data_IF_784637657908
#
_entry.id   IF_784637657908
#
_cell.length_a   1.000
_cell.length_b   1.000
_cell.length_c   1.000
_cell.angle_alpha   90.00
_cell.angle_beta   90.00
_cell.angle_gamma   90.00
#
_symmetry.space_group_name_H-M   'P 1'
#
loop_
_entity.id
_entity.type
_entity.pdbx_description
1 polymer ?
#
# COMPACT_ATOMS: atom_id res chain seq x y z
N UNK A 1 -27.03 -10.24 -35.42
CA UNK A 1 -26.63 -9.42 -34.21
C UNK A 1 -26.12 -7.77 -34.88
N UNK A 2 -26.63 -6.95 -34.41
CA UNK A 2 -25.49 -5.86 -34.14
C UNK A 2 -24.91 -5.75 -33.41
N UNK A 3 -23.45 -5.65 -33.32
CA UNK A 3 -22.41 -5.28 -32.63
C UNK A 3 -22.54 -3.16 -32.45
N UNK A 4 -23.24 -2.78 -31.29
CA UNK A 4 -23.14 -1.89 -30.66
C UNK A 4 -21.63 -1.44 -31.01
N UNK A 5 -21.28 -0.87 -31.91
CA UNK A 5 -19.65 -0.28 -31.78
C UNK A 5 -20.41 1.21 -31.08
N UNK A 6 -19.43 1.52 -30.43
CA UNK A 6 -19.78 2.44 -29.40
C UNK A 6 -18.95 4.01 -29.99
N UNK A 7 -18.08 3.38 -31.57
CA UNK A 7 -16.75 4.60 -31.49
C UNK A 7 -16.36 5.38 -30.87
N UNK A 8 -15.90 4.50 -29.44
CA UNK A 8 -15.53 5.31 -28.23
C UNK A 8 -13.98 4.52 -27.79
N UNK A 9 -12.81 4.65 -28.03
CA UNK A 9 -11.62 4.31 -28.41
C UNK A 9 -11.71 3.49 -27.05
N UNK A 10 -11.43 2.52 -27.08
CA UNK A 10 -11.44 1.81 -25.62
C UNK A 10 -12.55 1.79 -24.88
N UNK A 11 -13.83 1.85 -25.30
CA UNK A 11 -15.08 1.28 -24.73
C UNK A 11 -15.68 0.10 -25.07
N UNK A 12 -15.89 -0.79 -23.84
CA UNK A 12 -16.28 -1.91 -23.85
C UNK A 12 -17.84 -2.37 -24.18
N UNK A 13 -18.24 -1.44 -23.55
CA UNK A 13 -19.73 -1.40 -23.38
C UNK A 13 -20.34 0.21 -23.06
N UNK A 14 -21.42 0.87 -23.89
CA UNK A 14 -22.17 1.95 -23.80
C UNK A 14 -23.67 1.73 -23.65
N UNK A 15 -24.34 3.11 -23.71
CA UNK A 15 -25.73 3.18 -23.41
C UNK A 15 -26.31 2.89 -24.71
N UNK A 16 -27.77 3.27 -24.76
CA UNK A 16 -28.69 3.58 -26.05
C UNK A 16 -28.55 4.82 -26.56
N UNK A 17 -27.70 6.08 -25.67
CA UNK A 17 -27.02 7.17 -26.20
C UNK A 17 -25.93 7.08 -26.61
N UNK A 18 -25.01 6.05 -26.65
CA UNK A 18 -23.75 6.02 -26.77
C UNK A 18 -22.84 6.45 -25.96
N UNK A 19 -23.22 6.69 -24.67
CA UNK A 19 -21.97 6.91 -23.97
C UNK A 19 -21.39 5.95 -23.32
N UNK A 20 -20.36 6.52 -23.29
CA UNK A 20 -19.56 5.04 -22.55
C UNK A 20 -19.76 4.31 -20.75
N UNK A 21 -20.21 3.08 -20.84
CA UNK A 21 -20.66 2.72 -19.20
C UNK A 21 -19.02 1.70 -18.30
N UNK A 22 -18.43 1.26 -19.92
CA UNK A 22 -17.29 0.48 -19.02
C UNK A 22 -16.27 0.19 -20.12
N UNK A 23 -14.92 1.12 -19.73
CA UNK A 23 -13.36 0.59 -20.35
C UNK A 23 -13.14 -0.54 -20.98
N UNK A 24 -12.33 -0.43 -21.33
CA UNK A 24 -11.10 -2.09 -21.68
C UNK A 24 -10.24 -1.95 -20.68
N UNK A 25 -9.57 -2.61 -19.41
CA UNK A 25 -8.67 -2.25 -18.76
C UNK A 25 -7.47 -2.51 -19.54
N UNK A 26 -6.27 -1.79 -19.28
CA UNK A 26 -6.51 -1.09 -17.94
C UNK A 26 -6.65 0.82 -18.04
N UNK A 27 -7.95 0.28 -18.93
CA UNK A 27 -8.18 2.39 -18.85
C UNK A 27 -10.02 2.67 -18.08
N UNK A 28 -9.52 3.62 -17.47
CA UNK A 28 -10.81 4.19 -16.61
C UNK A 28 -11.71 5.13 -17.39
N UNK A 29 -12.71 5.29 -16.89
CA UNK A 29 -13.74 6.50 -17.80
C UNK A 29 -14.08 7.68 -16.94
N UNK A 30 -13.79 8.69 -17.95
CA UNK A 30 -14.12 10.04 -17.73
C UNK A 30 -15.21 10.07 -17.98
N UNK A 31 -16.74 10.18 -17.14
CA UNK A 31 -18.10 10.44 -17.29
C UNK A 31 -18.30 11.77 -18.25
N UNK A 32 -17.17 12.59 -17.54
CA UNK A 32 -17.06 14.50 -17.90
C UNK A 32 -16.94 14.25 -19.21
N UNK A 33 -15.73 13.95 -19.96
CA UNK A 33 -15.03 13.97 -21.58
C UNK A 33 -15.89 12.69 -22.66
N UNK A 34 -17.05 11.67 -21.52
CA UNK A 34 -17.51 10.68 -22.11
C UNK A 34 -16.29 9.45 -23.25
N UNK A 35 -14.97 9.66 -22.07
CA UNK A 35 -13.67 9.00 -22.64
C UNK A 35 -12.62 7.98 -21.31
N UNK A 36 -12.31 7.13 -22.33
CA UNK A 36 -11.49 5.66 -21.82
C UNK A 36 -10.13 6.83 -21.82
N UNK A 37 -9.55 6.67 -20.44
CA UNK A 37 -8.29 7.45 -20.56
C UNK A 37 -7.48 5.94 -19.57
N UNK A 38 -6.10 6.04 -20.21
CA UNK A 38 -5.13 4.88 -19.40
C UNK A 38 -4.94 5.59 -17.70
N UNK A 39 -5.57 4.54 -17.32
CA UNK A 39 -5.54 4.67 -15.86
C UNK A 39 -4.15 5.23 -15.31
N UNK A 40 -3.16 4.74 -15.70
CA UNK A 40 -1.38 5.82 -15.06
C UNK A 40 -1.15 6.77 -15.76
N UNK A 41 -1.56 6.98 -16.50
CA UNK A 41 -1.76 8.85 -17.20
C UNK A 41 -2.50 9.90 -16.39
N UNK A 42 -3.77 9.21 -15.83
CA UNK A 42 -4.44 10.18 -15.45
C UNK A 42 -4.29 10.40 -13.87
N UNK A 43 -3.55 8.94 -12.98
CA UNK A 43 -3.49 9.19 -11.96
C UNK A 43 -1.84 8.59 -11.18
N UNK A 44 -1.26 9.29 -11.18
CA UNK A 44 0.09 9.03 -10.76
C UNK A 44 0.07 7.90 -9.57
N UNK A 45 1.12 6.80 -9.62
CA UNK A 45 1.27 5.55 -9.29
C UNK A 45 -0.07 4.77 -8.73
N UNK A 46 -1.13 4.70 -9.87
CA UNK A 46 -2.05 3.58 -9.77
C UNK A 46 -1.46 2.85 -10.63
N UNK A 47 -2.43 1.87 -9.87
CA UNK A 47 -2.12 0.14 -10.12
C UNK A 47 -3.44 -0.34 -10.98
N UNK A 48 -4.39 -0.08 -10.83
CA UNK A 48 -5.59 -0.27 -11.34
C UNK A 48 -6.68 0.57 -10.82
N UNK A 49 -7.37 1.03 -12.20
CA UNK A 49 -8.23 1.89 -11.70
C UNK A 49 -9.61 1.41 -11.95
N UNK A 50 -10.92 1.60 -11.59
CA UNK A 50 -12.25 1.59 -12.24
C UNK A 50 -12.27 1.49 -13.43
N UNK A 51 -12.85 0.69 -13.81
CA UNK A 51 -13.13 0.64 -15.50
C UNK A 51 -14.69 1.73 -15.92
N UNK A 52 -15.26 1.77 -14.92
CA UNK A 52 -16.89 2.32 -15.13
C UNK A 52 -16.92 3.95 -14.58
N UNK A 53 -15.69 4.11 -13.47
CA UNK A 53 -15.51 5.86 -12.63
C UNK A 53 -14.14 5.88 -12.74
N UNK A 54 -13.86 7.67 -12.49
CA UNK A 54 -12.71 7.78 -12.63
C UNK A 54 -11.95 8.21 -11.71
N UNK A 55 -11.83 6.43 -10.90
CA UNK A 55 -11.21 5.96 -9.73
C UNK A 55 -10.18 5.15 -9.61
N UNK A 56 -9.68 5.28 -8.71
CA UNK A 56 -8.14 4.53 -8.29
C UNK A 56 -8.76 3.27 -7.46
N UNK A 57 -8.62 1.84 -7.96
CA UNK A 57 -8.80 0.80 -6.76
C UNK A 57 -7.87 0.33 -6.27
N UNK A 58 -6.59 0.30 -6.70
CA UNK A 58 -5.25 0.20 -6.41
C UNK A 58 -4.22 0.60 -6.56
N UNK A 59 -2.96 1.08 -5.78
CA UNK A 59 -2.13 1.80 -6.23
C UNK A 59 -1.08 0.72 -6.68
N UNK A 60 0.29 1.24 -7.45
CA UNK A 60 1.16 0.91 -7.97
C UNK A 60 1.58 -0.95 -7.07
N UNK A 61 2.20 -0.39 -6.66
CA UNK A 61 2.62 -0.97 -4.93
C UNK A 61 2.22 -0.63 -4.03
N UNK A 62 2.82 -1.24 -2.48
CA UNK A 62 2.79 -1.32 -1.72
C UNK A 62 3.62 -0.01 -1.00
N UNK A 63 4.52 0.41 -1.29
CA UNK A 63 5.40 2.06 -1.72
C UNK A 63 4.31 3.10 -1.76
N UNK A 64 2.90 2.95 -2.01
CA UNK A 64 2.19 3.42 -1.92
C UNK A 64 0.64 3.03 -1.52
N UNK A 65 -0.12 3.87 -0.93
CA UNK A 65 -1.13 3.44 -0.44
C UNK A 65 -2.15 4.44 -0.54
N UNK A 66 -4.04 4.26 -0.68
CA UNK A 66 -4.59 4.76 -1.31
C UNK A 66 -5.39 5.91 -0.56
N UNK A 67 -5.48 6.79 -0.31
CA UNK A 67 -5.97 7.98 0.66
C UNK A 67 -6.63 8.95 -0.24
N UNK A 68 -8.25 9.05 0.02
CA UNK A 68 -8.75 10.20 -0.46
C UNK A 68 -8.77 10.46 -2.08
N UNK A 69 -8.71 8.98 -2.52
CA UNK A 69 -8.76 8.96 -4.21
C UNK A 69 -7.59 8.87 -4.74
N UNK A 70 -6.44 8.97 -3.73
CA UNK A 70 -5.05 9.07 -4.32
C UNK A 70 -3.95 8.37 -4.02
N UNK A 71 -2.84 7.68 -5.06
CA UNK A 71 -1.97 7.12 -4.19
C UNK A 71 -0.91 7.65 -3.46
N UNK A 72 -0.76 7.81 -2.27
CA UNK A 72 0.29 8.51 -1.46
C UNK A 72 1.77 7.63 -1.21
N UNK A 73 2.50 8.35 -1.20
CA UNK A 73 3.78 7.38 -0.86
C UNK A 73 3.79 7.20 0.83
N UNK A 74 3.92 6.00 0.69
CA UNK A 74 4.01 5.65 2.03
C UNK A 74 5.18 6.38 3.24
N UNK A 75 6.45 6.78 2.36
CA UNK A 75 7.19 7.88 3.29
C UNK A 75 6.85 8.89 4.05
N UNK A 76 5.88 9.52 3.08
CA UNK A 76 5.49 10.93 3.29
C UNK A 76 4.98 11.23 4.64
N UNK A 77 4.39 10.03 5.08
CA UNK A 77 3.04 10.22 5.83
C UNK A 77 3.40 9.20 7.35
N UNK A 78 4.40 8.14 7.21
CA UNK A 78 5.34 7.27 8.18
C UNK A 78 6.58 7.64 7.93
N UNK A 79 7.27 8.13 8.62
CA UNK A 79 9.01 8.11 8.42
C UNK A 79 9.52 7.02 8.72
N UNK A 80 10.80 6.69 7.61
CA UNK A 80 11.18 5.65 7.42
C UNK A 80 10.47 4.32 7.22
N UNK A 81 9.31 4.38 6.73
CA UNK A 81 8.31 3.78 6.03
C UNK A 81 8.56 3.42 4.87
N UNK A 82 9.31 1.89 3.98
CA UNK A 82 9.27 2.05 2.85
C UNK A 82 8.34 1.10 2.04
N UNK A 83 7.35 -0.01 3.24
CA UNK A 83 6.12 -0.31 2.65
C UNK A 83 5.01 -0.31 4.21
N UNK A 84 3.45 -0.10 2.86
CA UNK A 84 2.60 0.56 4.06
C UNK A 84 1.71 -0.36 4.22
N UNK A 85 0.59 -0.26 4.72
CA UNK A 85 -0.84 -0.83 4.41
C UNK A 85 -1.98 0.43 4.16
N UNK A 86 -1.67 1.52 4.74
CA UNK A 86 -2.19 2.60 4.95
C UNK A 86 -1.62 3.72 5.74
N UNK A 87 -2.57 4.68 6.05
CA UNK A 87 -1.56 6.31 6.32
C UNK A 87 -0.64 6.27 7.54
N UNK A 88 -1.40 4.90 8.76
CA UNK A 88 -0.93 4.81 9.82
C UNK A 88 0.03 3.53 9.94
N UNK A 89 -0.09 2.66 9.08
CA UNK A 89 0.15 1.12 9.51
C UNK A 89 1.31 1.13 8.46
N UNK A 90 2.51 1.02 8.98
CA UNK A 90 4.07 0.65 8.21
C UNK A 90 4.16 -1.17 8.29
N UNK A 91 4.43 -1.99 7.29
CA UNK A 91 5.03 -2.95 7.04
C UNK A 91 6.38 -3.46 6.87
N UNK A 92 7.16 -2.66 6.38
CA UNK A 92 8.55 -2.52 5.91
C UNK A 92 9.21 -1.04 6.40
N UNK A 93 10.03 -1.06 7.48
CA UNK A 93 11.09 -0.30 7.27
C UNK A 93 11.99 -0.07 6.56
N UNK A 94 12.88 1.21 6.43
CA UNK A 94 14.32 1.15 5.10
C UNK A 94 15.44 0.72 6.84
N UNK A 95 16.37 0.63 5.94
CA UNK A 95 17.60 0.21 6.31
C UNK A 95 17.88 0.92 7.62
N UNK A 96 18.14 0.21 8.59
CA UNK A 96 18.52 1.09 9.98
C UNK A 96 17.13 1.16 10.60
N UNK A 97 16.40 1.03 10.63
CA UNK A 97 14.55 0.67 11.24
C UNK A 97 13.93 0.00 11.43
N UNK A 98 13.59 -0.36 12.59
CA UNK A 98 12.82 -1.32 12.88
C UNK A 98 11.07 -1.15 13.05
N UNK A 99 10.45 -2.04 12.99
CA UNK A 99 9.03 -1.86 13.27
C UNK A 99 8.42 -2.08 14.55
N UNK A 100 7.73 -1.14 15.78
CA UNK A 100 7.65 -1.32 16.94
C UNK A 100 5.93 -1.77 16.63
N UNK A 101 5.67 -1.72 18.15
CA UNK A 101 4.46 -2.50 18.27
C UNK A 101 3.12 -1.50 17.90
N UNK A 102 3.18 -0.15 17.41
CA UNK A 102 2.19 0.37 16.77
C UNK A 102 2.23 0.19 15.42
N UNK A 103 3.35 -0.54 14.93
CA UNK A 103 3.66 -0.40 13.08
C UNK A 103 4.25 0.86 12.81
N UNK A 104 4.91 1.34 12.92
CA UNK A 104 5.83 2.49 13.42
C UNK A 104 7.37 2.48 13.01
N UNK A 105 8.33 2.80 12.27
CA UNK A 105 9.51 2.33 12.08
C UNK A 105 10.21 3.76 13.22
N UNK A 106 10.95 2.88 13.85
CA UNK A 106 11.78 3.21 15.00
C UNK A 106 13.38 2.98 14.73
N UNK A 107 14.28 4.21 15.06
CA UNK A 107 15.67 3.73 14.79
C UNK A 107 16.34 2.35 15.27
N UNK A 108 16.90 1.08 15.16
CA UNK A 108 17.91 0.28 15.57
C UNK A 108 18.92 1.09 16.64
N UNK A 109 18.78 1.10 18.04
CA UNK A 109 19.28 1.93 18.95
C UNK A 109 20.16 0.18 18.48
N UNK A 110 21.63 0.41 18.73
CA UNK A 110 22.46 -0.94 18.73
C UNK A 110 22.62 -1.37 20.77
N UNK A 111 22.07 -0.89 21.27
CA UNK A 111 21.69 -1.03 22.49
C UNK A 111 19.82 -1.54 22.91
N UNK A 112 19.72 -2.28 22.32
CA UNK A 112 18.68 -3.28 23.29
C UNK A 112 19.58 -3.55 24.50
N UNK A 113 20.00 -2.73 25.77
CA UNK A 113 20.52 -3.13 26.78
C UNK A 113 19.28 -3.65 26.80
N UNK A 114 19.35 -5.10 26.60
CA UNK A 114 18.70 -6.41 27.67
C UNK A 114 18.90 -5.68 29.36
N UNK A 115 17.79 -4.99 30.09
CA UNK A 115 17.95 -4.86 31.20
C UNK A 115 17.51 -6.15 31.25
N UNK A 116 18.70 -6.93 32.05
CA UNK A 116 18.77 -7.96 32.39
C UNK A 116 17.51 -8.04 33.57
N UNK A 117 16.50 -9.22 32.87
CA UNK A 117 15.49 -9.09 34.45
C UNK A 117 16.06 -9.60 35.95
N UNK A 118 16.56 -8.35 36.94
CA UNK A 118 16.83 -8.59 37.74
C UNK A 118 15.73 -9.40 38.46
N UNK A 119 15.51 -10.68 38.35
CA UNK A 119 14.50 -11.58 39.91
C UNK A 119 14.95 -12.64 39.15
N UNK A 120 16.14 -13.12 39.91
CA UNK A 120 16.71 -14.17 40.31
C UNK A 120 16.41 -14.90 42.10
N UNK A 121 14.98 -14.80 42.24
CA UNK A 121 14.76 -15.04 43.28
C UNK A 121 14.73 -16.66 43.76
N UNK A 122 15.79 -16.70 44.87
CA UNK A 122 16.38 -18.26 45.02
C UNK A 122 15.45 -19.34 44.85
N UNK A 123 15.70 -20.58 43.80
CA UNK A 123 16.37 -21.81 44.41
C UNK A 123 16.44 -23.04 43.21
N UNK A 124 17.50 -23.24 43.29
CA UNK A 124 17.61 -25.05 42.94
C UNK A 124 17.35 -25.19 41.07
N UNK A 125 18.80 -24.93 40.74
CA UNK A 125 19.62 -26.18 40.28
C UNK A 125 20.08 -25.74 38.92
N UNK A 126 21.52 -25.72 38.92
CA UNK A 126 22.47 -25.34 37.30
C UNK A 126 22.74 -26.87 36.90
N UNK A 127 23.20 -27.18 35.63
CA UNK A 127 23.40 -28.00 35.06
C UNK A 127 24.16 -26.31 33.47
N UNK A 128 24.66 -25.62 34.38
CA UNK A 128 25.28 -24.83 33.07
C UNK A 128 26.27 -25.59 32.55
N UNK A 129 26.17 -25.50 31.02
CA UNK A 129 27.51 -25.40 30.63
C UNK A 129 27.34 -24.45 29.11
N UNK A 130 27.31 -22.77 29.33
CA UNK A 130 28.09 -21.62 29.05
C UNK A 130 28.00 -20.69 29.35
N UNK A 131 29.34 -20.31 29.99
CA UNK A 131 29.57 -19.31 30.82
C UNK A 131 28.82 -18.00 30.49
N UNK A 132 28.00 -17.35 30.93
CA UNK A 132 28.24 -15.48 31.35
C UNK A 132 27.74 -15.44 32.56
N UNK A 133 28.73 -15.53 33.48
CA UNK A 133 28.39 -14.66 34.98
C UNK A 133 27.29 -13.76 35.66
N UNK A 134 26.30 -14.47 36.47
CA UNK A 134 25.65 -14.05 37.09
C UNK A 134 26.25 -14.01 38.24
#
# INVERSE_FOLDING_TARGET
MCSQDCDITKCVKCDINGMCEMCEEPYTLDKTTNKCKLCFDEHQNSGKCSTTENLIEVCESKRFYLEDGVCQKCDTTLSDCQLCDNSTTCILCSTGFVLDVNNKCVAKTTSMSIKRATNCESNRQILDTERKLC
#
